data_IF_525164640219
#
_entry.id   IF_525164640219
#
_cell.length_a   1.000
_cell.length_b   1.000
_cell.length_c   1.000
_cell.angle_alpha   90.00
_cell.angle_beta   90.00
_cell.angle_gamma   90.00
#
_symmetry.space_group_name_H-M   'P 1'
#
loop_
_entity.id
_entity.type
_entity.pdbx_description
1 polymer ?
#
# COMPACT_ATOMS: atom_id res chain seq x y z
N UNK A 1 3.48 -19.24 -57.33
CA UNK A 1 3.22 -17.92 -57.21
C UNK A 1 2.13 -17.39 -56.38
N UNK A 2 0.74 -17.89 -56.96
CA UNK A 2 -0.61 -17.53 -56.43
C UNK A 2 -0.95 -18.29 -54.99
N UNK A 3 -0.54 -19.13 -54.88
CA UNK A 3 -0.39 -20.00 -53.32
C UNK A 3 0.38 -19.46 -52.52
N UNK A 4 1.48 -19.14 -52.74
CA UNK A 4 1.70 -18.36 -51.60
C UNK A 4 1.25 -16.89 -51.43
N UNK A 5 1.13 -15.86 -52.63
CA UNK A 5 0.05 -14.80 -52.20
C UNK A 5 -1.14 -14.87 -50.96
N UNK A 6 -1.35 -15.94 -51.67
CA UNK A 6 -2.74 -16.06 -50.89
C UNK A 6 -2.54 -16.48 -49.32
N UNK A 7 -1.25 -17.09 -48.78
CA UNK A 7 -0.85 -17.40 -47.58
C UNK A 7 -0.46 -16.12 -46.94
N UNK A 8 0.20 -14.90 -47.12
CA UNK A 8 0.66 -13.79 -47.09
C UNK A 8 -0.20 -12.95 -46.88
N UNK A 9 -1.22 -13.34 -47.56
CA UNK A 9 -2.71 -12.31 -46.87
C UNK A 9 -3.66 -12.41 -45.61
N UNK A 10 -3.64 -14.30 -45.63
CA UNK A 10 -4.12 -14.83 -44.61
C UNK A 10 -3.62 -14.70 -43.69
N UNK A 11 -2.01 -14.62 -43.10
CA UNK A 11 -1.73 -14.11 -41.42
C UNK A 11 -1.64 -12.31 -41.43
N UNK A 12 -1.65 -11.66 -42.15
CA UNK A 12 -1.76 -9.96 -42.14
C UNK A 12 -3.26 -9.84 -41.68
N UNK A 13 -3.85 -10.50 -41.19
CA UNK A 13 -5.56 -10.33 -41.08
C UNK A 13 -5.99 -10.06 -39.60
N UNK A 14 -5.13 -10.86 -38.70
CA UNK A 14 -5.16 -10.93 -37.32
C UNK A 14 -4.37 -10.66 -36.77
N UNK A 15 -3.91 -9.02 -36.62
CA UNK A 15 -3.47 -8.69 -35.28
C UNK A 15 -4.93 -8.15 -34.78
N UNK A 16 -5.06 -9.05 -33.85
CA UNK A 16 -6.17 -8.60 -32.64
C UNK A 16 -5.05 -8.22 -31.93
N UNK A 17 -5.56 -6.97 -31.72
CA UNK A 17 -5.03 -5.82 -30.51
C UNK A 17 -5.65 -6.57 -29.01
N UNK A 18 -4.78 -7.27 -28.38
CA UNK A 18 -5.16 -7.57 -27.07
C UNK A 18 -5.35 -6.16 -26.33
N UNK A 19 -6.55 -5.88 -25.82
CA UNK A 19 -6.84 -4.92 -24.84
C UNK A 19 -6.76 -5.75 -23.03
N UNK A 20 -5.93 -5.39 -22.66
CA UNK A 20 -6.24 -5.66 -20.97
C UNK A 20 -6.58 -4.46 -20.25
N UNK A 21 -8.19 -4.45 -19.80
CA UNK A 21 -8.76 -3.54 -19.00
C UNK A 21 -8.34 -3.61 -18.12
N UNK A 22 -7.93 -5.10 -17.15
CA UNK A 22 -6.97 -4.87 -15.96
C UNK A 22 -5.92 -4.61 -15.79
N UNK A 23 -5.42 -3.77 -14.42
CA UNK A 23 -4.10 -3.49 -14.25
C UNK A 23 -3.89 -3.01 -12.97
N UNK A 24 -2.83 -2.96 -12.49
CA UNK A 24 -2.22 -2.29 -11.02
C UNK A 24 -1.16 -1.53 -11.42
N UNK A 25 -1.97 -0.07 -11.30
CA UNK A 25 -1.56 1.29 -12.38
C UNK A 25 -0.59 2.41 -11.58
N UNK A 26 0.24 2.47 -11.89
CA UNK A 26 1.47 3.43 -11.06
C UNK A 26 0.74 4.98 -10.41
N UNK A 27 0.65 5.74 -9.39
CA UNK A 27 0.06 6.64 -8.82
C UNK A 27 0.40 8.01 -9.68
N UNK A 28 2.47 7.82 -9.78
CA UNK A 28 2.71 9.03 -10.34
C UNK A 28 2.99 9.02 -12.07
N UNK A 29 1.60 7.99 -12.51
CA UNK A 29 1.91 7.83 -13.97
C UNK A 29 0.22 7.70 -14.57
N UNK A 30 -0.75 8.05 -13.54
CA UNK A 30 -1.93 7.81 -13.38
C UNK A 30 -2.55 8.65 -14.88
N UNK A 31 -2.25 9.60 -14.76
CA UNK A 31 -2.10 10.85 -15.99
C UNK A 31 -2.26 10.45 -17.30
N UNK A 32 -0.81 9.56 -17.27
CA UNK A 32 -0.74 8.80 -18.28
C UNK A 32 -1.36 7.50 -18.55
N UNK A 33 -1.84 7.13 -18.27
CA UNK A 33 -1.89 5.72 -18.19
C UNK A 33 -3.22 4.81 -17.96
N UNK A 34 -4.10 5.73 -16.91
CA UNK A 34 -5.67 5.28 -16.88
C UNK A 34 -6.74 6.67 -16.61
N UNK A 35 -6.06 7.80 -16.21
CA UNK A 35 -7.16 8.76 -15.75
C UNK A 35 -8.47 9.00 -17.24
N UNK A 36 -8.14 9.30 -18.16
CA UNK A 36 -9.10 9.69 -19.28
C UNK A 36 -10.28 8.65 -19.11
N UNK A 37 -9.88 7.28 -18.91
CA UNK A 37 -10.85 6.09 -18.77
C UNK A 37 -11.51 6.28 -17.64
N UNK A 38 -10.94 6.40 -16.35
CA UNK A 38 -11.69 6.71 -14.86
C UNK A 38 -12.45 7.81 -15.07
N UNK A 39 -11.83 9.03 -15.59
CA UNK A 39 -13.15 10.10 -15.73
C UNK A 39 -14.28 9.44 -16.86
N UNK A 40 -14.11 8.88 -17.34
CA UNK A 40 -15.05 8.25 -18.55
C UNK A 40 -15.86 7.23 -18.04
N UNK A 41 -15.85 6.74 -16.91
CA UNK A 41 -16.32 5.39 -15.67
C UNK A 41 -17.29 6.60 -15.14
N UNK A 42 -16.90 7.73 -14.89
CA UNK A 42 -17.35 8.25 -13.53
C UNK A 42 -16.72 9.00 -12.10
N UNK A 43 -15.14 8.68 -12.38
CA UNK A 43 -14.31 9.61 -11.71
C UNK A 43 -14.51 10.86 -11.49
N UNK A 44 -14.49 11.65 -10.50
CA UNK A 44 -15.10 13.34 -10.54
C UNK A 44 -13.72 14.11 -10.27
N UNK A 45 -12.45 12.86 -9.53
CA UNK A 45 -11.16 13.36 -8.92
C UNK A 45 -10.30 13.89 -9.93
N UNK A 46 -9.52 14.74 -10.11
CA UNK A 46 -8.05 15.02 -10.98
C UNK A 46 -7.07 13.80 -10.87
N UNK A 47 -6.16 14.21 -11.44
CA UNK A 47 -4.86 13.56 -11.14
C UNK A 47 -4.30 14.01 -9.86
N UNK A 48 -4.37 14.96 -9.61
CA UNK A 48 -3.22 15.22 -8.41
C UNK A 48 -4.25 15.42 -7.18
N UNK A 49 -5.42 15.03 -7.26
CA UNK A 49 -6.35 14.57 -6.21
C UNK A 49 -5.97 13.32 -5.45
N UNK A 50 -5.83 12.51 -6.49
CA UNK A 50 -4.77 10.92 -6.35
C UNK A 50 -3.57 11.03 -6.02
N UNK A 51 -3.01 11.76 -6.61
CA UNK A 51 -1.18 11.58 -6.13
C UNK A 51 -0.93 12.93 -6.73
N UNK A 52 -0.65 13.86 -5.79
CA UNK A 52 0.42 14.94 -5.80
C UNK A 52 1.44 14.92 -4.96
N UNK A 53 3.28 14.74 -5.62
CA UNK A 53 4.57 15.09 -4.93
C UNK A 53 4.66 16.13 -4.32
N UNK A 54 3.97 17.48 -4.53
CA UNK A 54 4.06 19.00 -3.76
C UNK A 54 2.76 19.14 -2.93
N UNK A 55 2.27 18.29 -2.71
CA UNK A 55 1.02 18.65 -2.19
C UNK A 55 0.18 17.42 -1.47
N UNK A 56 -1.03 17.70 -0.57
CA UNK A 56 -1.95 16.53 -0.35
C UNK A 56 -2.60 15.98 -1.15
N UNK A 57 -2.18 14.51 -1.09
CA UNK A 57 -3.29 13.52 -2.28
C UNK A 57 -4.35 12.38 -0.98
N UNK A 58 -5.06 11.66 -2.06
CA UNK A 58 -5.68 10.60 -1.47
C UNK A 58 -4.04 9.57 -1.06
N UNK A 59 -3.23 9.40 -1.68
CA UNK A 59 -1.74 8.49 -1.07
C UNK A 59 -1.80 8.84 0.25
N UNK A 60 -1.94 10.14 0.60
CA UNK A 60 -1.66 10.45 2.15
C UNK A 60 -2.85 9.69 3.53
N UNK A 61 -3.40 9.32 2.48
CA UNK A 61 -4.69 8.71 3.49
C UNK A 61 -4.72 6.83 2.81
N UNK A 62 -3.64 6.96 2.24
CA UNK A 62 -3.60 4.98 2.56
C UNK A 62 -2.55 4.99 2.13
N UNK A 63 -2.43 3.91 3.32
CA UNK A 63 -0.86 3.35 4.30
C UNK A 63 -0.70 2.08 4.18
N UNK A 64 0.41 1.00 3.80
CA UNK A 64 1.03 0.50 4.01
C UNK A 64 0.23 -0.02 5.79
N UNK A 65 -0.10 -1.19 5.93
CA UNK A 65 -0.31 -1.87 7.15
C UNK A 65 0.33 -2.95 7.48
N UNK A 66 1.60 -2.87 8.48
CA UNK A 66 2.42 -4.22 8.87
C UNK A 66 3.36 -4.18 7.45
N UNK A 67 3.44 -5.37 6.96
CA UNK A 67 4.42 -5.46 6.11
C UNK A 67 3.35 -6.63 4.81
N UNK A 68 2.33 -6.19 4.67
CA UNK A 68 1.57 -7.10 3.64
C UNK A 68 0.19 -6.42 3.38
N UNK A 69 -0.09 -5.92 4.38
CA UNK A 69 -1.68 -5.38 4.09
C UNK A 69 -1.90 -3.90 3.69
N UNK A 70 -3.02 -3.33 3.48
CA UNK A 70 -3.22 -2.11 2.83
C UNK A 70 -4.51 -2.01 4.10
N UNK A 71 -4.27 -0.41 4.28
CA UNK A 71 -5.48 0.31 5.72
C UNK A 71 -5.17 1.93 5.46
N UNK A 72 -6.40 2.49 5.59
CA UNK A 72 -6.85 3.59 5.24
C UNK A 72 -7.08 4.59 6.67
N UNK A 73 -6.69 5.96 6.79
CA UNK A 73 -6.61 6.89 7.14
C UNK A 73 -8.08 7.49 7.12
N UNK A 74 -8.77 7.15 8.21
CA UNK A 74 -10.44 7.88 8.00
C UNK A 74 -10.76 8.87 9.22
N UNK A 75 -9.72 9.49 9.95
CA UNK A 75 -9.99 10.78 10.68
C UNK A 75 -9.09 11.14 11.00
N UNK A 76 -9.39 12.76 11.62
CA UNK A 76 -7.79 13.63 11.93
C UNK A 76 -7.12 13.53 12.57
N UNK A 77 -7.55 11.92 13.46
CA UNK A 77 -6.48 11.71 14.88
C UNK A 77 -5.96 10.42 14.63
N UNK A 78 -5.75 10.08 13.44
CA UNK A 78 -4.72 8.55 12.82
C UNK A 78 -5.47 7.48 12.80
N UNK A 79 -7.01 7.93 12.81
CA UNK A 79 -7.74 6.08 12.98
C UNK A 79 -7.60 5.49 11.54
N UNK A 80 -7.23 4.47 11.82
CA UNK A 80 -6.88 3.13 10.20
C UNK A 80 -7.92 2.62 10.32
N UNK A 81 -8.46 2.07 9.40
CA UNK A 81 -9.43 0.74 8.88
C UNK A 81 -8.51 0.23 8.23
N UNK A 82 -8.74 -1.07 8.43
CA UNK A 82 -8.06 -2.30 8.15
C UNK A 82 -8.73 -3.68 7.44
N UNK A 83 -8.58 -4.56 7.48
CA UNK A 83 -9.33 -6.17 7.42
C UNK A 83 -8.90 -6.68 8.74
N UNK A 84 -10.10 -7.47 9.33
CA UNK A 84 -9.85 -8.17 10.47
C UNK A 84 -8.51 -9.19 10.32
N UNK A 85 -8.14 -9.73 9.28
CA UNK A 85 -7.33 -11.01 8.92
C UNK A 85 -5.82 -9.84 9.07
N UNK A 86 -6.25 -8.92 8.27
CA UNK A 86 -4.91 -8.22 8.77
C UNK A 86 -4.32 -7.55 10.23
N UNK A 87 -5.27 -7.49 10.76
CA UNK A 87 -5.25 -7.31 12.76
C UNK A 87 -5.31 -8.57 13.46
N UNK A 88 -4.92 -9.10 12.51
CA UNK A 88 -5.65 -10.65 13.47
C UNK A 88 -4.40 -11.15 14.25
N UNK A 89 -3.01 -11.12 13.45
CA UNK A 89 -1.95 -11.40 14.54
C UNK A 89 -1.61 -10.81 15.63
N UNK A 90 -2.54 -9.08 15.77
CA UNK A 90 -2.19 -8.04 17.01
C UNK A 90 -3.09 -8.67 17.81
N UNK A 91 -4.75 -8.96 17.37
CA UNK A 91 -5.91 -9.17 18.11
C UNK A 91 -5.62 -10.74 18.90
N UNK A 92 -4.65 -11.21 18.25
CA UNK A 92 -4.61 -12.89 19.02
C UNK A 92 -3.33 -12.83 19.74
N UNK A 93 -2.56 -11.95 19.46
CA UNK A 93 -1.17 -11.87 20.52
C UNK A 93 -1.46 -10.90 22.04
N UNK A 94 -2.77 -10.11 22.02
CA UNK A 94 -3.46 -9.48 23.28
C UNK A 94 -4.62 -10.52 23.75
N UNK A 95 -5.32 -11.70 23.03
CA UNK A 95 -6.05 -12.18 23.36
C UNK A 95 -5.53 -13.21 24.37
N UNK A 96 -6.45 -13.55 25.34
CA UNK A 96 -5.90 -14.52 27.05
C UNK A 96 -7.15 -15.49 26.63
N UNK A 97 -6.90 -16.37 27.71
CA UNK A 97 -8.44 -17.28 28.22
C UNK A 97 -9.02 -16.43 28.86
N UNK A 98 -8.70 -15.96 29.88
CA UNK A 98 -9.50 -14.69 30.93
C UNK A 98 -10.02 -13.37 29.82
N UNK A 99 -9.20 -13.27 28.42
CA UNK A 99 -9.74 -11.80 27.46
C UNK A 99 -9.68 -12.07 26.51
N UNK A 100 -10.67 -13.14 25.97
CA UNK A 100 -10.38 -13.79 24.12
C UNK A 100 -11.02 -12.57 23.61
N UNK A 101 -10.10 -11.66 22.80
CA UNK A 101 -10.43 -10.78 22.24
C UNK A 101 -11.10 -11.39 20.50
N UNK A 102 -9.97 -12.57 20.37
CA UNK A 102 -10.66 -13.25 18.83
C UNK A 102 -12.14 -13.61 19.47
N UNK A 103 -12.55 -14.16 20.75
CA UNK A 103 -14.09 -14.51 20.33
C UNK A 103 -15.07 -13.48 20.55
N UNK A 104 -14.95 -12.46 21.35
CA UNK A 104 -15.59 -11.60 22.09
C UNK A 104 -15.59 -10.14 21.35
N UNK A 105 -14.13 -10.30 20.71
CA UNK A 105 -13.83 -8.64 20.09
C UNK A 105 -13.30 -7.84 21.34
N UNK A 106 -13.27 -6.57 20.60
CA UNK A 106 -12.42 -5.54 21.12
C UNK A 106 -12.78 -3.98 20.87
N UNK A 107 -13.21 -3.20 22.10
CA UNK A 107 -13.35 -2.04 21.85
C UNK A 107 -12.92 -0.84 22.67
N UNK A 108 -11.99 -0.19 22.33
CA UNK A 108 -11.20 1.05 23.00
C UNK A 108 -12.25 1.83 23.02
N UNK A 109 -12.45 2.29 24.97
CA UNK A 109 -13.48 3.38 24.88
C UNK A 109 -12.85 4.74 25.12
N UNK A 110 -11.56 4.92 25.12
CA UNK A 110 -11.10 5.95 25.47
C UNK A 110 -9.46 5.43 24.94
N UNK A 111 -8.96 6.63 25.26
CA UNK A 111 -7.15 6.68 24.14
C UNK A 111 -6.05 5.69 24.80
N UNK A 112 -6.17 5.94 26.35
CA UNK A 112 -5.86 4.66 27.42
C UNK A 112 -5.89 3.60 27.31
N UNK A 113 -7.41 3.16 26.46
CA UNK A 113 -7.76 1.90 26.59
C UNK A 113 -6.90 0.99 25.37
N UNK A 114 -6.60 2.19 24.40
CA UNK A 114 -5.82 1.35 22.97
C UNK A 114 -5.11 0.47 23.34
N UNK A 115 -4.47 -0.57 22.90
CA UNK A 115 -3.77 -1.40 23.05
C UNK A 115 -2.41 -1.85 22.24
N UNK A 116 -1.02 -1.34 22.82
CA UNK A 116 -0.01 -1.12 22.19
C UNK A 116 0.35 -2.31 21.45
N UNK A 117 1.20 -2.08 20.30
CA UNK A 117 1.79 -3.08 19.72
C UNK A 117 3.49 -3.55 19.20
N UNK A 118 3.74 -3.78 19.92
CA UNK A 118 5.33 -3.86 19.42
C UNK A 118 5.32 -4.89 18.15
N UNK A 119 6.10 -3.61 17.25
CA UNK A 119 6.61 -4.33 15.83
C UNK A 119 5.37 -4.18 15.00
N UNK A 120 4.64 -4.14 15.32
CA UNK A 120 3.33 -3.45 13.92
C UNK A 120 3.54 -1.42 13.55
N UNK A 121 3.70 -1.55 12.37
CA UNK A 121 4.31 -0.29 11.89
C UNK A 121 3.14 0.37 10.36
N UNK A 122 3.28 1.38 10.10
CA UNK A 122 2.23 1.84 9.60
C UNK A 122 2.98 3.04 8.36
N UNK A 123 3.15 2.69 7.38
CA UNK A 123 3.85 3.29 6.36
C UNK A 123 2.94 3.79 5.06
N UNK A 124 3.65 5.90 5.36
CA UNK A 124 3.20 6.67 4.80
C UNK A 124 4.03 6.33 3.16
N UNK A 125 3.39 6.11 1.98
CA UNK A 125 4.45 6.82 0.84
C UNK A 125 4.59 8.20 0.84
N UNK A 126 5.56 8.93 1.15
CA UNK A 126 5.92 10.43 0.93
C UNK A 126 5.80 11.14 -0.33
N UNK A 127 6.95 10.22 -1.04
CA UNK A 127 7.15 10.30 -2.71
C UNK A 127 7.66 9.18 -3.61
N UNK A 128 7.08 9.36 -4.46
CA UNK A 128 7.89 8.61 -5.80
C UNK A 128 9.11 8.95 -6.61
N UNK A 129 10.02 8.42 -6.88
CA UNK A 129 10.39 8.97 -7.71
C UNK A 129 10.90 8.11 -8.95
N UNK A 130 11.03 8.41 -10.32
CA UNK A 130 11.83 7.79 -11.59
C UNK A 130 13.50 7.11 -11.20
N UNK A 131 14.00 6.61 -11.06
CA UNK A 131 15.40 6.51 -10.59
C UNK A 131 15.63 5.51 -11.63
N UNK A 132 15.01 5.06 -12.79
CA UNK A 132 15.79 3.80 -13.54
C UNK A 132 17.17 4.54 -14.12
N UNK A 133 17.65 5.71 -14.45
CA UNK A 133 18.74 6.22 -15.18
C UNK A 133 19.70 6.30 -13.87
N UNK A 134 19.60 6.56 -12.93
CA UNK A 134 20.19 6.35 -11.79
C UNK A 134 21.01 4.81 -11.42
N UNK A 135 20.11 3.87 -11.56
CA UNK A 135 20.03 2.38 -11.12
C UNK A 135 21.50 1.93 -12.31
N UNK A 136 20.75 2.29 -13.57
CA UNK A 136 21.58 1.74 -14.99
C UNK A 136 22.88 2.63 -14.65
N UNK A 137 23.34 3.79 -14.22
CA UNK A 137 24.75 4.03 -13.83
C UNK A 137 25.31 2.89 -12.56
N UNK A 138 24.78 3.06 -11.85
CA UNK A 138 25.30 2.17 -10.93
C UNK A 138 25.72 0.53 -10.93
N UNK A 139 24.97 0.03 -11.74
CA UNK A 139 24.62 -1.23 -12.04
C UNK A 139 25.89 -1.68 -13.19
N UNK A 140 25.83 -0.22 -14.18
CA UNK A 140 27.31 -0.45 -14.93
C UNK A 140 28.75 -0.02 -14.09
N UNK A 141 28.79 0.84 -12.97
CA UNK A 141 29.96 1.28 -11.91
C UNK A 141 29.84 -0.43 -11.36
N UNK A 142 29.22 -0.76 -11.04
CA UNK A 142 29.29 -2.07 -9.86
C UNK A 142 28.81 -3.93 -10.53
N UNK A 143 29.29 -3.71 -12.30
CA UNK A 143 29.48 -5.02 -13.07
C UNK A 143 30.38 -5.95 -12.54
N UNK A 144 31.42 -5.36 -12.31
CA UNK A 144 32.64 -6.28 -11.64
C UNK A 144 32.26 -7.23 -10.38
N UNK A 145 31.60 -6.42 -9.32
CA UNK A 145 30.77 -7.07 -8.29
C UNK A 145 29.89 -8.09 -8.39
N UNK A 146 28.68 -8.19 -9.47
CA UNK A 146 28.07 -8.74 -9.78
C UNK A 146 28.08 -9.85 -10.13
N UNK A 147 29.04 -10.73 -10.36
CA UNK A 147 29.40 -12.24 -10.72
C UNK A 147 28.28 -13.44 -11.00
N UNK A 148 26.90 -12.41 -10.60
CA UNK A 148 25.81 -13.83 -11.21
C UNK A 148 24.80 -12.74 -12.00
N UNK A 149 24.68 -11.57 -12.24
CA UNK A 149 24.26 -10.73 -12.96
C UNK A 149 22.68 -10.30 -12.33
N UNK A 150 22.94 -9.90 -11.06
CA UNK A 150 21.23 -10.44 -10.43
C UNK A 150 21.56 -8.82 -9.36
N UNK A 151 22.45 -8.12 -9.50
CA UNK A 151 21.81 -6.62 -9.25
C UNK A 151 20.80 -5.75 -9.70
N UNK A 152 20.77 -6.30 -10.97
CA UNK A 152 19.06 -5.45 -11.12
C UNK A 152 17.91 -6.02 -10.61
N UNK A 153 17.81 -7.14 -10.03
CA UNK A 153 16.72 -7.47 -9.19
C UNK A 153 16.84 -7.18 -7.59
N UNK A 154 18.23 -6.94 -7.17
CA UNK A 154 18.47 -7.41 -5.93
C UNK A 154 18.29 -6.39 -5.11
N UNK A 155 17.47 -7.48 -3.91
CA UNK A 155 16.41 -6.10 -3.16
C UNK A 155 17.74 -5.36 -2.01
N UNK A 156 18.58 -6.09 -1.89
CA UNK A 156 19.96 -5.38 -1.02
C UNK A 156 20.82 -4.95 -1.76
N UNK A 157 21.11 -5.17 -2.91
CA UNK A 157 21.87 -4.04 -3.87
C UNK A 157 21.19 -2.27 -4.17
N UNK A 158 19.88 -2.91 -4.36
CA UNK A 158 18.55 -1.58 -4.71
C UNK A 158 18.89 -0.90 -3.83
N UNK A 159 18.69 -1.23 -2.33
CA UNK A 159 18.08 -1.01 -1.06
C UNK A 159 19.86 -0.02 -0.50
N UNK A 160 21.16 -0.80 -1.03
CA UNK A 160 22.25 -0.32 -0.59
C UNK A 160 22.40 0.80 -2.05
N UNK A 161 21.80 1.05 -2.57
CA UNK A 161 21.97 1.95 -3.33
C UNK A 161 20.87 3.59 -3.55
N UNK A 162 19.84 2.53 -3.09
CA UNK A 162 18.88 3.91 -2.60
C UNK A 162 19.15 4.96 -1.43
N UNK A 163 20.14 4.09 -0.50
CA UNK A 163 20.76 4.66 0.97
C UNK A 163 21.99 6.15 0.41
N UNK A 164 22.86 4.97 -0.91
CA UNK A 164 23.99 6.07 -1.10
C UNK A 164 23.55 7.29 -1.72
N UNK A 165 22.01 7.03 -2.62
CA UNK A 165 21.50 8.40 -3.48
C UNK A 165 20.66 9.57 -2.43
N UNK A 166 20.59 9.26 -1.30
CA UNK A 166 19.65 10.27 -0.23
C UNK A 166 20.83 10.69 0.67
N UNK A 167 22.11 9.76 0.79
CA UNK A 167 22.72 9.95 1.97
C UNK A 167 22.32 9.65 3.42
N UNK A 168 23.36 8.66 3.80
CA UNK A 168 23.00 8.25 5.35
C UNK A 168 22.41 9.40 6.57
N UNK A 169 23.55 10.39 6.34
CA UNK A 169 22.91 11.55 7.44
C UNK A 169 21.44 12.17 7.22
N UNK A 170 20.65 12.12 5.63
CA UNK A 170 19.53 12.22 5.70
C UNK A 170 18.58 11.16 6.73
N UNK A 171 18.70 10.46 6.29
CA UNK A 171 17.98 9.01 7.17
C UNK A 171 18.25 9.53 8.90
N UNK A 172 19.78 9.19 9.53
CA UNK A 172 20.32 9.70 10.80
C UNK A 172 19.02 11.27 11.28
N UNK A 173 19.50 12.31 10.54
CA UNK A 173 18.48 13.68 10.68
C UNK A 173 16.97 12.92 10.40
N UNK A 174 16.45 12.25 9.90
CA UNK A 174 15.03 12.29 9.71
C UNK A 174 14.75 10.99 10.14
N UNK A 175 14.29 10.89 11.39
CA UNK A 175 13.72 9.48 11.92
C UNK A 175 12.70 9.02 11.91
N UNK A 176 12.57 7.30 11.65
CA UNK A 176 11.06 7.17 10.76
C UNK A 176 11.31 7.28 9.69
N UNK A 177 12.11 7.78 9.06
CA UNK A 177 12.04 8.14 6.70
C UNK A 177 12.92 6.81 7.08
N UNK A 178 12.32 5.85 5.63
CA UNK A 178 13.08 5.44 4.94
C UNK A 178 13.23 5.50 3.44
N UNK A 179 13.94 4.62 2.51
CA UNK A 179 14.05 4.68 0.89
C UNK A 179 13.92 3.17 0.47
N UNK A 180 13.46 2.56 -0.18
CA UNK A 180 13.59 1.94 -0.96
C UNK A 180 13.71 1.93 -2.79
N UNK A 181 14.26 1.21 -3.41
CA UNK A 181 14.13 1.19 -4.62
C UNK A 181 13.98 -0.09 -5.14
N UNK A 182 12.71 -0.17 -5.95
CA UNK A 182 11.75 -0.93 -6.54
C UNK A 182 12.07 -1.70 -7.96
N UNK A 183 12.42 -2.97 -8.69
CA UNK A 183 12.40 -3.29 -9.77
C UNK A 183 11.23 -3.01 -10.66
N UNK A 184 10.71 -2.61 -11.54
CA UNK A 184 9.17 -2.52 -12.23
C UNK A 184 10.12 -3.04 -13.54
N UNK A 185 8.90 -3.72 -14.19
CA UNK A 185 8.45 -4.29 -15.29
C UNK A 185 9.82 -5.26 -15.76
N UNK A 186 10.18 -6.34 -14.71
CA UNK A 186 11.25 -6.99 -15.26
C UNK A 186 13.02 -6.65 -15.44
N UNK A 187 12.87 -5.49 -14.45
CA UNK A 187 13.81 -4.08 -14.27
C UNK A 187 14.27 -3.95 -15.21
N UNK A 188 13.33 -3.45 -16.15
CA UNK A 188 13.49 -2.54 -17.21
C UNK A 188 13.28 -0.81 -16.52
N UNK A 189 12.65 -0.79 -15.37
CA UNK A 189 12.23 0.70 -14.86
C UNK A 189 13.09 0.22 -13.31
N UNK A 190 13.25 1.46 -12.80
CA UNK A 190 13.39 1.52 -11.06
C UNK A 190 12.64 2.42 -10.28
N UNK A 191 11.96 2.55 -9.04
CA UNK A 191 11.64 3.76 -8.89
C UNK A 191 11.88 3.60 -7.42
N UNK A 192 12.11 5.04 -6.90
CA UNK A 192 12.61 5.23 -5.51
C UNK A 192 11.17 5.84 -4.62
N UNK A 193 11.01 4.59 -3.35
CA UNK A 193 9.97 5.04 -2.48
C UNK A 193 10.77 5.89 -1.29
N UNK A 194 10.34 6.91 -1.33
CA UNK A 194 10.61 7.95 -0.24
C UNK A 194 9.02 7.52 1.48
N UNK A 195 9.40 7.18 2.47
CA UNK A 195 8.23 6.47 3.27
C UNK A 195 8.72 7.05 4.57
N UNK A 196 7.80 7.25 5.24
CA UNK A 196 7.33 7.34 6.28
C UNK A 196 6.88 6.80 7.38
N UNK A 197 7.77 6.31 8.22
CA UNK A 197 7.18 4.55 9.06
C UNK A 197 6.78 4.77 10.42
N UNK A 198 5.55 5.18 10.90
CA UNK A 198 5.27 5.21 12.28
C UNK A 198 5.30 3.49 12.67
N UNK A 199 6.23 3.35 14.43
CA UNK A 199 5.84 2.11 15.16
C UNK A 199 5.34 2.38 16.25
N UNK A 200 4.64 3.08 16.64
CA UNK A 200 3.35 2.81 18.04
C UNK A 200 2.27 3.06 17.27
N UNK A 201 1.89 1.90 16.84
CA UNK A 201 0.45 1.81 16.27
C UNK A 201 0.09 0.77 17.33
N UNK A 202 -1.67 1.30 17.52
CA UNK A 202 -2.25 0.41 18.89
C UNK A 202 -3.20 0.22 18.56
N UNK A 203 -4.19 -0.86 18.79
CA UNK A 203 -5.69 -1.52 18.79
C UNK A 203 -6.65 -0.48 19.19
N UNK A 204 -7.81 -0.07 18.20
CA UNK A 204 -8.98 0.82 18.98
C UNK A 204 -9.66 -0.75 18.98
N UNK A 205 -10.27 -1.46 17.73
CA UNK A 205 -11.55 -1.94 17.84
C UNK A 205 -11.35 -3.29 16.86
N UNK A 206 -12.02 -4.34 17.23
CA UNK A 206 -12.03 -5.44 16.03
C UNK A 206 -13.64 -6.34 16.51
N UNK A 207 -14.33 -6.82 15.43
CA UNK A 207 -15.48 -7.54 15.59
C UNK A 207 -15.26 -8.56 15.93
N UNK A 208 -15.82 -9.66 16.81
CA UNK A 208 -15.60 -10.71 17.24
C UNK A 208 -15.73 -11.79 15.80
N UNK A 209 -14.70 -13.10 15.66
CA UNK A 209 -14.04 -13.91 14.88
C UNK A 209 -15.54 -14.31 14.17
N UNK A 210 -16.40 -14.51 14.78
CA UNK A 210 -18.00 -14.51 14.11
C UNK A 210 -18.39 -13.72 13.27
N UNK A 211 -17.89 -12.53 13.41
CA UNK A 211 -18.02 -11.60 12.12
C UNK A 211 -17.05 -11.00 11.51
N UNK A 212 -15.61 -11.19 12.30
CA UNK A 212 -14.73 -10.62 11.25
C UNK A 212 -14.14 -11.58 10.21
N UNK A 213 -14.54 -12.86 10.84
CA UNK A 213 -14.46 -14.01 9.65
C UNK A 213 -15.37 -15.36 9.09
N UNK A 214 -16.60 -14.59 9.31
CA UNK A 214 -17.88 -15.08 9.14
C UNK A 214 -17.73 -16.44 8.27
N UNK A 215 -18.02 -17.47 8.34
CA UNK A 215 -17.78 -18.21 7.00
C UNK A 215 -16.65 -19.28 6.92
N UNK A 216 -15.64 -18.41 7.36
CA UNK A 216 -13.97 -18.68 7.76
C UNK A 216 -13.43 -19.46 6.35
N UNK A 217 -12.96 -20.56 6.39
CA UNK A 217 -11.95 -21.79 5.18
C UNK A 217 -13.70 -21.65 4.20
N UNK A 218 -14.87 -21.83 4.79
CA UNK A 218 -16.11 -22.21 3.68
C UNK A 218 -16.39 -20.95 2.29
N UNK A 219 -16.07 -20.40 3.20
CA UNK A 219 -16.98 -19.11 2.69
C UNK A 219 -15.29 -18.27 1.88
N UNK A 220 -14.01 -18.80 2.10
CA UNK A 220 -13.01 -17.97 1.61
C UNK A 220 -13.03 -18.45 0.05
N UNK A 221 -12.25 -17.27 -0.16
CA UNK A 221 -12.44 -16.74 -1.93
C UNK A 221 -13.74 -16.96 -2.72
N UNK A 222 -15.10 -17.23 -1.92
CA UNK A 222 -15.98 -17.26 -2.54
C UNK A 222 -16.99 -15.73 -2.66
N UNK A 223 -17.43 -15.74 -3.18
CA UNK A 223 -19.02 -15.11 -3.94
C UNK A 223 -20.48 -15.74 -3.51
N UNK A 224 -21.15 -15.42 -3.64
CA UNK A 224 -21.92 -14.36 -2.70
C UNK A 224 -20.92 -14.27 -1.09
N UNK A 225 -20.51 -12.93 -0.28
CA UNK A 225 -19.70 -13.07 0.82
C UNK A 225 -20.72 -12.45 1.91
N UNK A 226 -20.35 -12.73 3.47
CA UNK A 226 -21.35 -11.93 4.40
C UNK A 226 -20.98 -11.74 5.47
N UNK A 227 -19.01 -11.56 4.86
CA UNK A 227 -17.78 -11.11 6.42
C UNK A 227 -17.76 -9.66 6.92
N UNK A 228 -18.02 -9.57 8.27
CA UNK A 228 -17.67 -8.31 8.14
C UNK A 228 -16.03 -7.98 8.56
N UNK A 229 -15.15 -8.08 7.59
CA UNK A 229 -13.73 -8.22 7.38
C UNK A 229 -13.33 -6.84 7.79
N UNK A 230 -13.07 -6.05 9.14
CA UNK A 230 -12.44 -5.40 9.50
C UNK A 230 -11.81 -5.48 10.99
N UNK A 231 -10.92 -4.33 11.13
CA UNK A 231 -10.60 -4.26 12.71
C UNK A 231 -9.85 -2.24 12.43
N UNK A 232 -9.82 -1.94 13.22
CA UNK A 232 -8.99 -0.55 13.29
C UNK A 232 -8.44 -0.51 14.72
N UNK A 233 -7.39 0.75 14.33
CA UNK A 233 -6.12 0.74 14.48
C UNK A 233 -5.95 1.95 14.90
N UNK A 234 -5.32 2.81 15.55
CA UNK A 234 -4.59 4.17 15.40
C UNK A 234 -3.07 4.69 15.56
N UNK A 235 -2.55 5.14 14.85
CA UNK A 235 -1.56 5.79 14.77
C UNK A 235 -0.91 6.78 15.74
N UNK A 236 0.04 6.54 16.33
CA UNK A 236 0.56 7.84 17.59
C UNK A 236 1.75 8.20 17.20
N UNK A 237 1.95 8.68 17.36
CA UNK A 237 3.69 10.35 17.18
C UNK A 237 4.25 10.89 18.18
N UNK A 238 5.40 11.36 18.08
CA UNK A 238 5.53 12.35 19.18
C UNK A 238 4.84 13.95 19.55
N UNK A 239 5.15 14.48 20.52
CA UNK A 239 4.07 15.95 20.11
C UNK A 239 4.44 16.82 18.76
N UNK A 240 5.17 16.45 18.35
CA UNK A 240 5.39 17.43 17.18
C UNK A 240 5.01 16.76 15.90
N UNK A 241 4.82 15.34 15.99
CA UNK A 241 3.52 14.47 14.69
C UNK A 241 4.92 14.13 14.15
N UNK A 242 5.70 13.42 14.55
CA UNK A 242 6.89 13.18 13.97
C UNK A 242 6.98 10.87 14.06
N UNK A 243 7.06 10.64 13.65
CA UNK A 243 7.59 8.82 13.59
C UNK A 243 8.40 8.51 15.17
N UNK A 244 7.75 8.15 16.19
CA UNK A 244 8.36 7.63 16.84
C UNK A 244 8.24 6.32 17.89
N UNK A 245 9.29 5.26 18.08
CA UNK A 245 8.47 4.47 19.46
C UNK A 245 7.33 4.73 20.04
N UNK A 246 7.08 3.49 20.85
CA UNK A 246 6.27 3.70 21.90
C UNK A 246 6.72 4.27 22.95
N UNK A 247 5.76 5.25 23.44
CA UNK A 247 5.61 6.12 24.68
C UNK A 247 4.51 6.24 25.20
N UNK A 248 4.48 6.30 26.39
CA UNK A 248 2.94 6.60 27.42
C UNK A 248 2.80 8.44 26.67
N UNK A 249 3.83 8.86 26.34
CA UNK A 249 3.42 10.86 26.39
C UNK A 249 3.18 10.79 24.73
N UNK A 250 3.09 9.84 23.85
CA UNK A 250 2.62 9.62 22.05
C UNK A 250 1.45 10.06 22.12
N UNK A 251 1.08 10.71 21.28
CA UNK A 251 -0.30 11.87 21.03
C UNK A 251 -1.00 10.84 19.72
N UNK A 252 -2.16 10.51 19.57
CA UNK A 252 -2.70 10.68 18.10
C UNK A 252 -2.53 11.19 17.10
N UNK A 253 -1.83 10.99 16.08
CA UNK A 253 -1.47 11.66 14.85
C UNK A 253 -2.19 12.37 13.90
N UNK A 254 -2.24 13.55 14.04
CA UNK A 254 -2.65 14.13 13.13
C UNK A 254 -2.51 14.30 11.50
N UNK A 255 -3.24 13.36 10.45
CA UNK A 255 -2.55 13.07 9.47
C UNK A 255 -2.54 14.11 8.67
N UNK A 256 -2.28 14.35 7.03
CA UNK A 256 -1.94 15.26 6.28
C UNK A 256 -3.83 15.07 5.70
N UNK A 257 -3.67 14.34 5.82
CA UNK A 257 -5.23 13.89 4.84
C UNK A 257 -5.88 12.56 5.44
N UNK A 258 -7.30 12.73 5.45
CA UNK A 258 -7.55 11.17 5.81
C UNK A 258 -8.83 11.54 5.40
N UNK A 259 -9.94 9.65 4.72
CA UNK A 259 -11.02 9.30 3.88
C UNK A 259 -12.31 9.90 4.45
N UNK A 260 -13.23 10.79 3.76
CA UNK A 260 -14.63 10.66 4.35
C UNK A 260 -15.24 9.21 4.07
N UNK A 261 -15.92 9.35 5.25
CA UNK A 261 -16.76 7.74 5.00
C UNK A 261 -18.23 8.14 4.68
N UNK A 262 -18.49 7.99 3.21
CA UNK A 262 -19.98 8.03 2.69
C UNK A 262 -21.24 6.74 3.79
N UNK A 263 -21.85 7.57 3.51
CA UNK A 263 -23.35 6.65 4.34
C UNK A 263 -24.13 6.36 3.58
N UNK A 264 -24.56 6.63 1.84
CA UNK A 264 -24.94 7.11 1.09
C UNK A 264 -25.75 5.62 0.33
N UNK A 265 -24.82 4.77 0.80
CA UNK A 265 -24.65 3.32 0.21
C UNK A 265 -24.14 2.89 -1.20
N UNK A 266 -24.08 2.19 -2.05
CA UNK A 266 -23.36 2.25 -3.29
C UNK A 266 -24.68 1.22 -4.26
N UNK A 267 -24.72 1.66 -5.03
CA UNK A 267 -25.38 1.29 -6.40
C UNK A 267 -24.61 0.17 -7.33
N UNK A 268 -25.45 -0.85 -8.50
CA UNK A 268 -24.93 -1.21 -9.61
C UNK A 268 -24.13 0.03 -10.60
N UNK A 269 -23.54 -0.02 -10.28
CA UNK A 269 -22.46 0.98 -11.96
C UNK A 269 -22.25 1.88 -11.25
N UNK A 270 -21.70 2.36 -10.06
CA UNK A 270 -21.44 3.02 -9.69
C UNK A 270 -19.43 3.26 -9.67
N UNK A 271 -18.50 4.10 -9.97
CA UNK A 271 -17.53 3.86 -10.19
C UNK A 271 -16.78 3.68 -8.60
N UNK A 272 -16.07 2.57 -8.53
CA UNK A 272 -14.94 2.15 -7.68
C UNK A 272 -13.23 2.31 -7.93
N UNK A 273 -12.72 3.01 -7.28
CA UNK A 273 -11.41 2.77 -7.21
C UNK A 273 -10.48 2.36 -6.30
N UNK A 274 -10.00 1.44 -6.18
CA UNK A 274 -9.21 1.12 -4.95
C UNK A 274 -7.41 1.60 -5.11
N UNK A 275 -6.87 1.64 -3.75
CA UNK A 275 -6.03 2.35 -4.08
C UNK A 275 -5.05 1.18 -3.03
N UNK A 276 -3.61 0.57 -3.39
CA UNK A 276 -2.69 -0.26 -2.10
C UNK A 276 -2.20 -0.76 -2.40
N UNK A 277 -1.28 -2.17 -2.04
CA UNK A 277 0.18 -2.24 -1.82
C UNK A 277 -0.17 -3.65 -2.28
N UNK A 278 -0.46 -3.99 -3.84
CA UNK A 278 -0.25 -5.70 -3.99
C UNK A 278 0.63 -6.07 -4.25
N UNK A 279 1.00 -7.42 -3.75
CA UNK A 279 2.11 -7.91 -3.65
C UNK A 279 3.02 -8.18 -4.68
N UNK A 280 2.60 -9.36 -5.60
CA UNK A 280 2.83 -9.89 -6.59
C UNK A 280 2.05 -10.61 -7.61
N UNK A 281 2.04 -10.10 -8.88
CA UNK A 281 1.70 -10.97 -9.86
C UNK A 281 2.48 -11.14 -11.16
N UNK A 282 1.80 -12.50 -11.88
CA UNK A 282 3.06 -12.66 -12.65
C UNK A 282 2.16 -12.43 -14.18
N UNK A 283 1.73 -11.61 -14.59
CA UNK A 283 1.15 -11.41 -15.74
C UNK A 283 2.05 -10.99 -16.94
#
# INVERSE_FOLDING_TARGET
>A
MRKFIVVLTVTLGFVTTAFADEGMWMLNLLKQQKLTEMKSMGLELEDYDIYNPDGSSLKDAVVQFGRGCTGEVISSQGLVLTNHHCGYSQIQSHSSIENNLLDDGFWATSFDEELPNPGLTVTFIERIDDVTDYVTKCLKRDSNEDSLDVFYLSPAYLNKIAIEKVGEEYLKSNLGYDVEIKPFFEGNQYYMFTKIIYSDIRLVGTPPSSIGKFGADTDNWMWPRHTGDFSIFRIYADKEGNPAPYSEENIPLKPKRWLKISNEGVDEGDFAMMLGFPGTTNK
#
